data_IF_952813983294
#
_entry.id   IF_952813983294
#
_cell.length_a   1.000
_cell.length_b   1.000
_cell.length_c   1.000
_cell.angle_alpha   90.00
_cell.angle_beta   90.00
_cell.angle_gamma   90.00
#
_symmetry.space_group_name_H-M   'P 1'
#
loop_
_entity.id
_entity.type
_entity.pdbx_description
1 polymer ?
#
# COMPACT_ATOMS: atom_id res chain seq x y z
N UNK A 1 -42.54 1.92 -21.88
CA UNK A 1 -41.42 1.15 -21.96
C UNK A 1 -40.19 2.13 -22.07
N UNK A 2 -40.06 3.07 -22.22
CA UNK A 2 -38.62 3.60 -21.91
C UNK A 2 -38.09 3.93 -20.52
N UNK A 3 -38.43 3.29 -19.57
CA UNK A 3 -38.42 3.58 -18.14
C UNK A 3 -37.57 2.14 -17.82
N UNK A 4 -38.16 0.73 -18.27
CA UNK A 4 -37.52 -0.36 -18.25
C UNK A 4 -36.06 -0.34 -18.51
N UNK A 5 -35.94 -0.04 -20.29
CA UNK A 5 -34.57 -0.15 -20.65
C UNK A 5 -33.53 0.65 -19.71
N UNK A 6 -33.86 1.51 -19.49
CA UNK A 6 -32.39 2.37 -18.58
C UNK A 6 -31.93 1.73 -17.08
N UNK A 7 -33.30 0.88 -16.71
CA UNK A 7 -32.47 0.43 -15.44
C UNK A 7 -32.31 -1.02 -15.75
N UNK A 8 -32.47 -1.25 -16.97
CA UNK A 8 -31.90 -2.95 -17.25
C UNK A 8 -30.25 -2.58 -17.66
N UNK A 9 -29.85 -1.58 -18.12
CA UNK A 9 -28.74 -0.81 -18.83
C UNK A 9 -28.02 -0.70 -17.18
N UNK A 10 -28.35 0.32 -15.99
CA UNK A 10 -27.80 -0.03 -14.91
C UNK A 10 -27.53 -0.96 -14.29
N UNK A 11 -28.04 -1.80 -14.30
CA UNK A 11 -27.77 -3.02 -14.04
C UNK A 11 -26.51 -4.05 -14.23
N UNK A 12 -26.87 -4.18 -15.78
CA UNK A 12 -25.50 -4.63 -16.34
C UNK A 12 -23.97 -4.38 -15.76
N UNK A 13 -24.22 -2.32 -15.79
CA UNK A 13 -23.52 -1.63 -15.61
C UNK A 13 -22.70 -2.16 -14.06
N UNK A 14 -23.28 -2.80 -12.95
CA UNK A 14 -23.16 -2.56 -11.68
C UNK A 14 -22.45 -4.49 -11.62
N UNK A 15 -22.78 -5.16 -12.82
CA UNK A 15 -22.09 -6.39 -12.67
C UNK A 15 -21.01 -6.96 -12.96
N UNK A 16 -20.20 -6.17 -14.29
CA UNK A 16 -19.05 -6.37 -14.44
C UNK A 16 -17.88 -6.15 -13.80
N UNK A 17 -18.10 -5.80 -12.49
CA UNK A 17 -17.00 -5.12 -11.11
C UNK A 17 -16.80 -6.06 -10.63
N UNK A 18 -16.59 -7.03 -10.78
CA UNK A 18 -16.55 -8.25 -9.64
C UNK A 18 -15.32 -9.31 -10.01
N UNK A 19 -14.33 -8.65 -11.24
CA UNK A 19 -13.13 -9.73 -11.34
C UNK A 19 -12.08 -8.41 -10.39
N UNK A 20 -12.07 -9.08 -9.19
CA UNK A 20 -10.91 -8.26 -7.99
C UNK A 20 -9.62 -8.57 -9.02
N UNK A 21 -8.67 -6.86 -9.43
CA UNK A 21 -7.44 -7.50 -10.46
C UNK A 21 -6.91 -7.82 -8.58
N UNK A 22 -5.36 -8.83 -9.36
CA UNK A 22 -4.41 -9.28 -8.34
C UNK A 22 -3.74 -8.50 -7.74
N UNK A 23 -3.66 -8.32 -6.58
CA UNK A 23 -2.85 -7.49 -5.83
C UNK A 23 -1.10 -7.27 -5.88
N UNK A 24 -1.16 -6.15 -6.47
CA UNK A 24 0.51 -6.24 -6.94
C UNK A 24 1.26 -5.38 -6.10
N UNK A 25 2.36 -5.48 -5.50
CA UNK A 25 3.04 -4.97 -4.37
C UNK A 25 4.97 -4.78 -4.84
N UNK A 26 4.93 -4.10 -4.11
CA UNK A 26 7.00 -3.17 -4.70
C UNK A 26 7.78 -4.87 -3.93
N UNK A 27 8.34 -5.52 -4.32
CA UNK A 27 9.81 -6.59 -3.68
C UNK A 27 11.01 -6.12 -4.08
N UNK A 28 11.52 -6.27 -2.68
CA UNK A 28 12.97 -5.33 -2.58
C UNK A 28 13.56 -6.12 -1.62
N UNK A 29 14.87 -6.41 -1.39
CA UNK A 29 15.48 -6.40 -0.03
C UNK A 29 17.07 -5.89 0.03
N UNK A 30 16.90 -5.14 0.59
CA UNK A 30 18.40 -4.45 0.72
C UNK A 30 19.26 -4.26 2.32
N UNK A 31 20.67 -4.24 2.07
CA UNK A 31 20.77 -4.02 3.86
C UNK A 31 22.22 -2.44 3.49
N UNK A 32 22.35 -1.82 4.32
CA UNK A 32 23.14 -0.79 4.46
C UNK A 32 22.21 0.54 3.60
N UNK A 33 21.97 -0.61 2.47
CA UNK A 33 21.65 1.08 1.59
C UNK A 33 21.00 0.51 0.19
N UNK A 34 19.70 1.29 -0.62
CA UNK A 34 19.38 0.60 -1.78
C UNK A 34 18.06 1.19 -1.76
N UNK A 35 17.75 0.90 -3.07
CA UNK A 35 15.77 1.44 -3.43
C UNK A 35 14.82 0.78 -2.77
N UNK A 36 15.00 -0.40 -1.48
CA UNK A 36 13.87 -0.44 -0.47
C UNK A 36 14.04 0.12 0.47
N UNK A 37 15.45 0.50 0.99
CA UNK A 37 15.36 1.56 2.02
C UNK A 37 15.09 3.05 1.66
N UNK A 38 15.65 3.56 0.36
CA UNK A 38 14.95 4.68 0.13
C UNK A 38 14.03 5.07 -0.49
N UNK A 39 13.34 3.75 -1.01
CA UNK A 39 11.87 3.96 -1.57
C UNK A 39 11.82 4.39 -2.65
N UNK A 40 12.95 4.18 -3.67
CA UNK A 40 12.78 4.55 -5.03
C UNK A 40 11.86 3.35 -6.03
N UNK A 41 10.55 3.69 -6.63
CA UNK A 41 9.83 2.88 -6.63
C UNK A 41 10.36 2.81 -8.39
N UNK A 42 11.44 3.67 -8.85
CA UNK A 42 11.63 3.31 -10.29
C UNK A 42 12.96 2.14 -10.21
N UNK A 43 13.26 1.55 -9.09
CA UNK A 43 14.67 0.88 -9.00
C UNK A 43 13.85 -0.33 -8.30
N UNK A 44 12.45 -0.51 -8.23
CA UNK A 44 11.90 -1.48 -7.15
C UNK A 44 11.12 -2.58 -8.06
N UNK A 45 11.38 -4.11 -8.43
CA UNK A 45 10.46 -4.94 -8.93
C UNK A 45 9.03 -4.67 -8.32
N UNK A 46 8.35 -5.58 -8.94
CA UNK A 46 6.66 -5.60 -8.61
C UNK A 46 6.71 -7.20 -8.66
N UNK A 47 5.71 -7.59 -7.82
CA UNK A 47 5.16 -8.65 -8.25
C UNK A 47 3.54 -8.69 -7.25
N UNK A 48 3.03 -10.09 -8.07
CA UNK A 48 1.48 -9.98 -7.78
C UNK A 48 1.55 -11.09 -6.61
N UNK A 49 0.41 -10.39 -5.54
CA UNK A 49 0.27 -11.32 -4.63
C UNK A 49 -0.77 -12.68 -4.73
N UNK A 50 -0.90 -13.60 -3.68
CA UNK A 50 -2.00 -14.45 -3.76
C UNK A 50 -3.05 -13.70 -2.85
N UNK A 51 -4.37 -14.57 -3.14
CA UNK A 51 -5.86 -13.63 -2.75
C UNK A 51 -5.77 -12.91 -1.19
N UNK A 52 -4.96 -14.08 -0.34
CA UNK A 52 -4.86 -13.44 1.12
C UNK A 52 -3.59 -13.14 2.19
N UNK A 53 -3.01 -12.49 0.81
CA UNK A 53 -1.99 -11.33 0.81
C UNK A 53 -2.32 -10.32 0.67
N UNK A 54 -1.10 -9.33 1.41
CA UNK A 54 -1.01 -7.91 1.87
C UNK A 54 0.33 -7.18 1.71
N UNK A 55 0.28 -6.15 0.93
CA UNK A 55 1.71 -5.46 1.12
C UNK A 55 2.16 -4.97 2.08
N UNK A 56 3.57 -5.91 2.09
CA UNK A 56 4.28 -5.32 3.40
C UNK A 56 5.28 -4.65 3.39
N UNK A 57 6.13 -4.00 4.07
CA UNK A 57 7.34 -3.49 3.68
C UNK A 57 7.75 -3.69 6.00
N UNK A 58 9.08 -4.10 5.75
CA UNK A 58 9.81 -4.48 7.12
C UNK A 58 11.21 -3.40 6.62
N UNK A 59 11.45 -2.56 7.84
CA UNK A 59 12.70 -2.11 8.20
C UNK A 59 13.16 -2.23 9.62
N UNK A 60 14.41 -2.66 9.50
CA UNK A 60 15.00 -2.52 10.55
C UNK A 60 16.25 -1.91 10.90
N UNK A 61 16.11 -1.47 11.94
CA UNK A 61 17.43 -0.65 12.28
C UNK A 61 18.13 -1.28 13.96
N UNK A 62 19.34 -1.57 13.59
CA UNK A 62 20.48 -2.19 14.19
C UNK A 62 21.53 -1.11 15.06
N UNK A 63 21.58 -0.82 15.69
CA UNK A 63 22.18 0.60 16.83
C UNK A 63 23.21 -0.84 17.67
N UNK A 64 24.62 -0.45 16.92
CA UNK A 64 25.92 -1.29 17.90
C UNK A 64 27.09 0.42 18.19
N UNK A 65 27.15 0.23 19.16
CA UNK A 65 27.96 1.99 19.86
C UNK A 65 27.16 3.35 19.34
N UNK A 66 28.14 3.33 18.53
CA UNK A 66 28.11 4.50 17.67
C UNK A 66 27.61 4.53 16.10
N UNK A 67 27.43 3.17 15.64
CA UNK A 67 27.27 2.60 14.58
C UNK A 67 25.69 2.65 14.28
N UNK A 68 25.15 2.40 13.18
CA UNK A 68 24.07 1.43 12.84
C UNK A 68 23.58 1.04 11.53
N UNK A 69 23.07 0.04 11.55
CA UNK A 69 22.73 -0.64 10.18
C UNK A 69 21.12 -0.73 9.73
N UNK A 70 21.09 -0.65 8.53
CA UNK A 70 19.54 -0.29 8.38
C UNK A 70 19.33 -1.50 7.16
N UNK A 71 17.96 -2.53 7.47
CA UNK A 71 17.72 -3.05 6.37
C UNK A 71 16.76 -3.33 6.14
N UNK A 72 15.80 -3.26 4.64
CA UNK A 72 14.66 -2.86 4.23
C UNK A 72 14.15 -4.30 3.59
N UNK A 73 13.15 -4.80 3.64
CA UNK A 73 12.14 -5.48 2.39
C UNK A 73 11.11 -5.41 2.27
N UNK A 74 10.88 -5.56 1.33
CA UNK A 74 9.35 -5.80 0.67
C UNK A 74 9.09 -6.83 -0.35
N UNK A 75 7.47 -6.70 0.04
CA UNK A 75 6.67 -7.65 -0.72
C UNK A 75 6.02 -8.34 -0.24
N UNK A 76 5.04 -9.12 -0.89
CA UNK A 76 3.53 -9.78 -0.07
C UNK A 76 4.01 -10.39 0.62
N UNK A 77 2.53 -10.68 1.60
CA UNK A 77 3.05 -11.01 3.02
C UNK A 77 1.42 -11.69 3.68
N UNK A 78 1.40 -12.48 4.46
CA UNK A 78 0.21 -12.50 5.62
C UNK A 78 -0.17 -11.35 5.98
N UNK A 79 -1.28 -11.04 6.21
CA UNK A 79 -1.56 -9.54 7.17
C UNK A 79 -1.28 -9.58 8.24
N UNK A 80 -1.24 -11.03 9.13
CA UNK A 80 -1.26 -10.86 10.31
C UNK A 80 0.27 -10.97 10.79
N UNK A 81 1.46 -11.12 10.15
CA UNK A 81 3.05 -11.56 10.35
C UNK A 81 3.33 -9.88 10.65
N UNK A 82 2.73 -9.15 10.47
CA UNK A 82 3.50 -7.29 11.13
C UNK A 82 3.38 -7.23 12.55
N UNK A 83 4.23 -7.35 13.40
CA UNK A 83 4.13 -6.19 14.50
C UNK A 83 5.37 -5.27 14.87
N UNK A 84 5.46 -4.22 14.98
CA UNK A 84 6.28 -3.34 15.46
C UNK A 84 7.10 -3.99 16.58
N UNK A 85 8.86 -4.41 16.49
CA UNK A 85 9.39 -5.02 17.76
C UNK A 85 10.71 -3.96 17.93
N UNK A 86 10.92 -3.66 19.51
CA UNK A 86 12.26 -3.29 19.64
C UNK A 86 13.32 -4.03 20.55
N UNK A 87 14.23 -4.74 20.48
CA UNK A 87 15.15 -5.64 21.06
C UNK A 87 16.12 -5.60 21.53
N UNK A 88 16.29 -5.30 22.91
CA UNK A 88 17.52 -4.95 23.40
C UNK A 88 18.30 -5.81 24.03
N UNK A 89 19.09 -6.16 22.82
CA UNK A 89 20.66 -6.90 23.36
C UNK A 89 21.64 -6.06 24.08
N UNK A 90 22.02 -6.78 24.72
CA UNK A 90 23.43 -6.46 25.82
C UNK A 90 24.43 -5.52 25.32
N UNK A 91 24.07 -5.28 24.08
CA UNK A 91 25.58 -4.40 23.23
C UNK A 91 24.69 -3.77 22.13
N UNK A 92 23.58 -4.25 21.75
CA UNK A 92 22.75 -3.55 20.56
C UNK A 92 21.16 -3.36 20.84
N UNK A 93 20.88 -2.44 20.24
CA UNK A 93 19.25 -1.99 20.15
C UNK A 93 19.26 -2.21 18.72
N UNK A 94 18.24 -3.37 18.37
CA UNK A 94 17.09 -4.02 16.77
C UNK A 94 15.87 -3.50 17.21
N UNK A 95 15.50 -2.40 16.16
CA UNK A 95 14.08 -1.39 16.14
C UNK A 95 13.59 -2.25 14.69
N UNK A 96 12.09 -2.95 14.67
CA UNK A 96 11.87 -3.38 13.50
C UNK A 96 10.56 -2.29 13.44
N UNK A 97 10.32 -1.89 12.34
CA UNK A 97 9.40 -1.40 11.90
C UNK A 97 8.72 -2.05 10.75
N UNK A 98 7.34 -2.34 11.11
CA UNK A 98 6.48 -3.40 10.13
C UNK A 98 4.88 -2.62 9.68
N UNK A 99 4.86 -2.52 8.27
CA UNK A 99 4.01 -1.75 7.44
C UNK A 99 3.20 -2.70 6.76
N UNK A 100 1.79 -2.96 6.58
CA UNK A 100 1.00 -3.52 5.98
C UNK A 100 0.24 -2.69 5.11
N UNK A 101 -0.31 -2.93 3.62
CA UNK A 101 -1.49 -2.23 2.65
C UNK A 101 -2.21 -2.96 2.20
N UNK A 102 -3.23 -3.14 1.35
CA UNK A 102 -4.02 -3.91 0.83
C UNK A 102 -4.35 -2.61 -0.66
N UNK A 103 -3.63 -1.86 -0.63
CA UNK A 103 -3.99 -1.78 -2.03
C UNK A 103 -2.58 -1.67 -3.37
N UNK A 104 -2.64 -1.65 -4.42
CA UNK A 104 -1.92 -1.77 -5.70
C UNK A 104 -0.30 -0.89 -5.34
N UNK A 105 0.50 -1.27 -4.95
CA UNK A 105 1.56 -0.90 -4.91
C UNK A 105 1.82 0.56 -3.69
N UNK A 106 1.40 -0.10 -2.87
CA UNK A 106 1.11 0.79 -1.81
C UNK A 106 2.82 1.07 -0.64
N UNK A 107 3.02 -0.32 -0.61
CA UNK A 107 4.53 -0.17 -0.02
C UNK A 107 5.38 0.72 -1.10
N UNK A 108 5.41 1.60 -1.62
CA UNK A 108 6.20 2.44 -2.28
C UNK A 108 7.13 3.40 -1.83
N UNK A 109 6.86 3.44 -0.44
CA UNK A 109 7.73 4.35 0.70
C UNK A 109 6.98 5.64 0.63
N UNK A 110 7.38 6.25 1.72
CA UNK A 110 6.73 7.95 1.80
C UNK A 110 4.99 8.02 1.25
N UNK A 111 5.10 8.69 2.33
CA UNK A 111 3.74 9.41 2.52
C UNK A 111 2.31 8.73 1.95
N UNK A 112 1.81 8.47 3.18
CA UNK A 112 -0.12 8.27 3.16
C UNK A 112 -1.11 9.77 2.89
N UNK A 113 -1.64 9.52 1.97
CA UNK A 113 -2.95 10.71 1.73
C UNK A 113 -2.56 11.15 0.36
N UNK A 114 -3.54 10.51 -0.76
CA UNK A 114 -3.99 11.09 -2.34
C UNK A 114 -5.32 10.97 -1.92
N UNK A 115 -5.96 9.37 -1.77
CA UNK A 115 -7.11 9.04 -2.11
C UNK A 115 -8.46 10.11 -0.88
N UNK A 116 -7.78 11.10 -0.25
CA UNK A 116 -9.00 11.72 0.55
C UNK A 116 -9.54 12.84 -0.65
N UNK A 117 -8.27 13.07 -0.75
CA UNK A 117 -8.49 14.59 -2.11
C UNK A 117 -9.53 14.03 -3.06
N UNK A 118 -9.25 13.07 -3.78
CA UNK A 118 -10.68 12.54 -4.68
C UNK A 118 -11.56 12.14 -4.44
N UNK A 119 -12.20 11.99 -3.60
CA UNK A 119 -13.34 11.61 -2.90
C UNK A 119 -13.98 13.51 -2.36
N UNK A 120 -13.38 13.92 -2.26
CA UNK A 120 -13.74 15.49 -1.42
C UNK A 120 -14.05 16.24 -2.64
N UNK A 121 -13.24 16.31 -4.49
CA UNK A 121 -13.52 17.06 -4.92
C UNK A 121 -14.57 16.21 -5.96
N UNK A 122 -14.85 15.53 -5.66
CA UNK A 122 -16.26 14.64 -6.45
C UNK A 122 -17.48 15.16 -5.80
N UNK A 123 -17.51 15.11 -4.53
CA UNK A 123 -18.65 15.68 -3.48
C UNK A 123 -18.83 17.02 -3.96
N UNK A 124 -17.58 18.31 -3.77
CA UNK A 124 -18.00 19.35 -4.28
C UNK A 124 -18.71 19.67 -5.68
N UNK A 125 -18.01 19.20 -6.77
CA UNK A 125 -18.75 19.30 -7.86
C UNK A 125 -19.89 18.80 -8.39
N UNK A 126 -20.23 17.59 -8.03
CA UNK A 126 -21.66 17.32 -7.34
C UNK A 126 -23.03 18.04 -6.89
N UNK A 127 -22.52 18.40 -5.64
CA UNK A 127 -22.70 20.07 -5.26
C UNK A 127 -23.24 20.94 -6.07
N UNK A 128 -22.41 21.14 -6.64
CA UNK A 128 -21.94 22.79 -7.12
C UNK A 128 -22.99 22.44 -8.55
N UNK A 129 -22.96 21.50 -9.02
CA UNK A 129 -23.61 21.44 -10.33
C UNK A 129 -25.06 21.01 -10.07
N UNK A 130 -25.71 20.65 -8.87
CA UNK A 130 -27.06 20.34 -8.50
C UNK A 130 -27.66 21.88 -7.70
N UNK A 131 -26.79 22.61 -7.38
CA UNK A 131 -26.88 24.21 -6.93
C UNK A 131 -26.99 25.28 -7.84
N UNK A 132 -26.54 25.08 -9.13
CA UNK A 132 -26.69 26.21 -10.23
C UNK A 132 -27.96 25.37 -10.99
N UNK A 133 -28.90 25.30 -10.69
CA UNK A 133 -30.03 24.67 -11.37
C UNK A 133 -31.58 25.61 -10.89
#
# INVERSE_FOLDING_TARGET
MKRSVLVFTLLIFTFSFIAGEPLTCYKCRDALKGPCIDGDKNQMKTIECHEDEVCVTIQSKTTQGSNYYITATRGCDASDICEDETINLMKNTKTILCLTCNTTLCNSGSSVKSSILTVVFFNIFFYLATTIR
#
